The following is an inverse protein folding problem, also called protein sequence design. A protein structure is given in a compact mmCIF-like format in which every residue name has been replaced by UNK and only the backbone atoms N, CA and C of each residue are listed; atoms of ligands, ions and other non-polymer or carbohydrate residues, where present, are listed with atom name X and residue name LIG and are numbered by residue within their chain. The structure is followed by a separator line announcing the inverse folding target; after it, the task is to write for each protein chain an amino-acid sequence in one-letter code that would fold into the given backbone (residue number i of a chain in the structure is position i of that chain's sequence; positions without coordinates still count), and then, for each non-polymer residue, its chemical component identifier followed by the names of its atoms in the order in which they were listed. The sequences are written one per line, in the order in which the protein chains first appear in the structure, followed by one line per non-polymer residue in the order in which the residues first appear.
data_IF_725763412140
#
_entry.id   IF_725763412140
#
_cell.length_a   1.000
_cell.length_b   1.000
_cell.length_c   1.000
_cell.angle_alpha   90.00
_cell.angle_beta   90.00
_cell.angle_gamma   90.00
#
_symmetry.space_group_name_H-M   'P 1'
#
loop_
_entity.id
_entity.type
_entity.pdbx_description
1 polymer ?
#
# COMPACT_ATOMS: atom_id res chain seq x y z
N UNK A 1 4.13 8.42 -13.53
CA UNK A 1 4.94 7.27 -12.25
C UNK A 1 4.70 5.89 -12.40
N UNK A 2 3.18 5.82 -12.30
CA UNK A 2 2.91 4.04 -12.38
C UNK A 2 3.60 3.49 -13.67
N UNK A 3 3.54 3.83 -14.61
CA UNK A 3 4.25 2.92 -15.87
C UNK A 3 6.00 3.54 -15.58
N UNK A 4 6.59 4.12 -14.81
CA UNK A 4 7.85 4.48 -14.86
C UNK A 4 8.68 3.38 -13.89
N UNK A 5 8.16 2.91 -13.26
CA UNK A 5 8.69 1.83 -12.25
C UNK A 5 8.45 0.38 -12.96
N UNK A 6 7.78 -0.25 -13.61
CA UNK A 6 7.62 -1.21 -14.32
C UNK A 6 8.59 -1.36 -15.39
N UNK A 7 9.10 0.03 -15.97
CA UNK A 7 9.88 -0.09 -17.14
C UNK A 7 11.36 0.19 -16.53
N UNK A 8 11.59 0.53 -15.08
CA UNK A 8 12.65 0.60 -14.51
C UNK A 8 12.87 -1.15 -14.53
N UNK A 9 12.28 -1.90 -14.00
CA UNK A 9 12.24 -3.57 -13.93
C UNK A 9 12.80 -3.55 -14.98
N UNK A 10 11.92 -3.46 -16.29
CA UNK A 10 12.26 -4.36 -17.91
C UNK A 10 13.99 -3.72 -18.02
N UNK A 11 14.44 -2.73 -17.84
CA UNK A 11 15.41 -2.02 -18.14
C UNK A 11 16.93 -2.99 -17.01
N UNK A 12 16.41 -2.91 -16.24
CA UNK A 12 17.39 -3.79 -14.90
C UNK A 12 17.48 -4.83 -15.08
N UNK A 13 16.44 -5.88 -15.51
CA UNK A 13 16.77 -7.38 -16.12
C UNK A 13 17.26 -7.17 -17.58
N UNK A 14 17.31 -6.10 -18.65
CA UNK A 14 18.23 -6.50 -19.42
C UNK A 14 19.69 -6.05 -19.33
N UNK A 15 19.57 -5.53 -18.52
CA UNK A 15 21.13 -4.73 -17.79
C UNK A 15 21.99 -6.37 -16.97
N UNK A 16 20.93 -7.04 -16.39
CA UNK A 16 21.55 -8.08 -15.82
C UNK A 16 22.03 -9.79 -16.33
N UNK A 17 21.65 -8.96 -17.70
CA UNK A 17 21.81 -10.02 -19.12
C UNK A 17 23.34 -9.89 -20.00
N UNK A 18 23.16 -8.30 -19.46
CA UNK A 18 24.99 -8.30 -19.91
C UNK A 18 26.14 -8.45 -19.31
N UNK A 19 27.05 -9.44 -20.08
CA UNK A 19 27.99 -9.33 -18.68
C UNK A 19 28.51 -8.44 -17.99
N UNK A 20 29.07 -7.46 -18.85
CA UNK A 20 29.89 -5.87 -18.53
C UNK A 20 28.91 -5.31 -17.57
N UNK A 21 27.53 -5.67 -17.79
CA UNK A 21 26.79 -4.75 -17.04
C UNK A 21 26.07 -5.28 -15.91
N UNK A 22 26.31 -7.02 -15.81
CA UNK A 22 25.33 -7.62 -14.72
C UNK A 22 25.74 -7.32 -12.85
N UNK A 23 26.86 -6.62 -12.84
CA UNK A 23 27.22 -6.48 -11.82
C UNK A 23 25.82 -4.78 -11.49
N UNK A 24 25.95 -3.95 -12.61
CA UNK A 24 24.64 -3.06 -12.59
C UNK A 24 23.57 -3.24 -11.88
N UNK A 25 23.32 -4.13 -12.74
CA UNK A 25 21.97 -4.92 -12.82
C UNK A 25 21.57 -5.85 -11.48
N UNK A 26 22.85 -6.46 -11.06
CA UNK A 26 22.76 -6.83 -9.24
C UNK A 26 22.40 -5.67 -8.28
N UNK A 27 22.90 -4.98 -8.53
CA UNK A 27 23.10 -3.58 -7.76
C UNK A 27 21.66 -2.58 -8.04
N UNK A 28 20.61 -3.06 -8.72
CA UNK A 28 19.35 -1.59 -8.84
C UNK A 28 18.84 -3.41 -8.24
N UNK A 29 18.55 -4.53 -9.12
CA UNK A 29 18.01 -5.76 -8.35
C UNK A 29 18.12 -5.85 -6.43
N UNK A 30 18.86 -5.37 -5.79
CA UNK A 30 18.67 -5.34 -4.77
C UNK A 30 18.29 -4.29 -4.00
N UNK A 31 18.78 -3.14 -4.68
CA UNK A 31 18.14 -1.55 -4.39
C UNK A 31 16.74 -1.71 -4.58
N UNK A 32 15.62 -2.32 -5.60
CA UNK A 32 14.57 -2.87 -5.93
C UNK A 32 13.95 -3.43 -4.80
N UNK A 33 14.36 -4.29 -4.32
CA UNK A 33 13.92 -4.74 -2.84
C UNK A 33 14.63 -4.21 -1.47
N UNK A 34 15.10 -3.30 -1.98
CA UNK A 34 15.32 -2.51 -0.21
C UNK A 34 14.38 -1.23 -0.32
N UNK A 35 13.70 -0.87 -1.52
CA UNK A 35 12.97 0.14 -2.25
C UNK A 35 11.72 -0.26 -1.42
N UNK A 36 11.30 -1.51 -1.77
CA UNK A 36 10.11 -2.99 -1.41
C UNK A 36 9.88 -2.87 0.25
N UNK A 37 11.07 -3.04 0.61
CA UNK A 37 10.78 -3.54 1.93
C UNK A 37 10.65 -2.05 2.67
N UNK A 38 11.29 -0.97 2.44
CA UNK A 38 11.43 0.49 3.32
C UNK A 38 9.42 0.91 2.81
N UNK A 39 9.25 0.77 1.82
CA UNK A 39 7.78 1.18 1.36
C UNK A 39 6.87 0.71 2.04
N UNK A 40 6.77 -1.44 2.10
CA UNK A 40 6.02 -1.85 2.88
C UNK A 40 5.95 -1.45 4.65
N UNK A 41 7.38 -1.11 5.15
CA UNK A 41 7.41 -0.65 6.69
C UNK A 41 6.64 0.76 6.38
N UNK A 42 7.31 1.46 5.95
CA UNK A 42 6.42 2.86 5.71
C UNK A 42 5.10 3.21 5.47
N UNK A 43 4.24 2.22 4.69
CA UNK A 43 2.79 2.11 4.65
C UNK A 43 2.34 1.09 6.04
N UNK A 44 3.01 0.01 6.33
CA UNK A 44 2.23 -0.39 8.04
C UNK A 44 2.25 0.81 8.88
N UNK A 45 3.16 1.30 9.26
CA UNK A 45 3.24 2.54 10.45
C UNK A 45 2.27 3.53 10.08
N UNK A 46 1.98 4.22 8.44
CA UNK A 46 0.88 4.79 8.29
C UNK A 46 -0.49 4.25 8.75
N UNK A 47 -0.80 3.65 7.92
CA UNK A 47 -1.90 2.48 8.34
C UNK A 47 -2.41 1.78 9.46
N UNK A 48 -1.52 1.62 10.82
CA UNK A 48 -1.15 1.80 11.97
C UNK A 48 -2.01 3.03 12.76
N UNK A 49 -1.27 4.41 12.14
CA UNK A 49 -2.29 5.64 12.71
C UNK A 49 -3.30 5.58 12.40
N UNK A 50 -3.60 5.31 11.17
CA UNK A 50 -5.35 5.29 10.95
C UNK A 50 -5.94 4.23 11.41
N UNK A 51 -5.89 2.61 11.65
CA UNK A 51 -6.57 2.34 12.43
C UNK A 51 -6.21 2.64 14.11
N UNK A 52 -5.40 3.22 14.46
CA UNK A 52 -5.67 3.39 15.59
C UNK A 52 -6.15 5.03 15.90
N UNK A 53 -5.91 5.88 15.29
CA UNK A 53 -7.45 6.86 15.23
C UNK A 53 -8.74 6.53 14.85
N UNK A 54 -9.03 5.53 14.31
CA UNK A 54 -10.00 5.03 14.21
C UNK A 54 -10.81 4.08 15.47
N UNK A 55 -9.81 3.44 16.15
CA UNK A 55 -10.27 2.31 17.11
C UNK A 55 -10.54 0.96 16.33
N UNK A 56 -9.98 0.85 15.60
CA UNK A 56 -9.89 -0.36 14.60
C UNK A 56 -8.68 -1.51 15.16
N UNK A 57 -9.29 -2.87 15.03
CA UNK A 57 -8.37 -3.39 15.17
C UNK A 57 -7.29 -3.78 14.31
N UNK A 58 -5.87 -3.52 14.59
CA UNK A 58 -4.78 -3.72 13.48
C UNK A 58 -4.21 -5.35 12.91
N UNK A 59 -4.02 -5.44 11.71
CA UNK A 59 -3.81 -6.98 12.17
C UNK A 59 -2.77 -7.61 12.29
N UNK A 60 -2.66 -8.93 12.80
CA UNK A 60 -1.33 -9.42 13.43
C UNK A 60 -0.40 -9.63 12.20
N UNK A 61 0.48 -8.76 12.11
CA UNK A 61 1.53 -8.27 11.00
C UNK A 61 2.71 -7.83 12.30
N UNK A 62 3.61 -9.01 11.99
CA UNK A 62 5.05 -8.25 12.75
C UNK A 62 5.77 -7.55 11.83
N UNK A 63 6.53 -6.72 13.30
CA UNK A 63 6.79 -4.98 13.09
C UNK A 63 8.10 -5.41 12.67
N UNK A 64 8.83 -6.26 13.15
CA UNK A 64 10.35 -6.42 12.56
C UNK A 64 10.32 -6.48 11.50
N UNK A 65 11.33 -5.58 10.71
CA UNK A 65 11.78 -5.12 9.49
C UNK A 65 12.15 -6.50 8.81
N UNK A 66 12.03 -6.83 7.68
CA UNK A 66 12.54 -7.91 7.14
C UNK A 66 13.59 -7.62 6.64
N UNK A 67 14.36 -6.71 6.38
CA UNK A 67 15.85 -5.98 6.35
C UNK A 67 17.16 -7.25 6.89
N UNK A 68 16.68 -7.98 8.05
CA UNK A 68 17.32 -9.04 8.36
C UNK A 68 17.60 -10.23 7.12
N UNK A 69 16.34 -10.41 6.72
CA UNK A 69 16.32 -11.46 5.75
C UNK A 69 17.09 -10.98 4.73
N UNK A 70 16.83 -9.96 3.95
CA UNK A 70 17.35 -8.89 2.71
C UNK A 70 19.26 -8.74 3.19
N UNK A 71 19.18 -8.87 4.20
CA UNK A 71 20.87 -8.71 4.17
C UNK A 71 21.48 -10.21 4.36
N UNK A 72 21.09 -11.18 4.54
CA UNK A 72 21.07 -12.71 4.69
C UNK A 72 21.13 -13.14 3.53
N UNK A 73 20.16 -12.71 2.45
CA UNK A 73 19.83 -12.84 1.41
C UNK A 73 20.94 -12.33 0.48
N UNK A 74 21.33 -11.32 -0.19
CA UNK A 74 22.71 -10.64 -0.36
C UNK A 74 24.05 -11.30 0.39
N UNK A 75 23.92 -11.74 1.52
CA UNK A 75 25.15 -12.28 1.86
C UNK A 75 25.42 -13.53 1.35
N UNK A 76 24.09 -14.33 1.58
CA UNK A 76 24.41 -16.13 0.41
C UNK A 76 24.40 -16.22 -0.55
N UNK A 77 24.28 -14.82 -1.49
CA UNK A 77 23.96 -14.57 -2.86
C UNK A 77 25.27 -14.38 -3.41
N UNK A 78 26.32 -13.90 -2.45
CA UNK A 78 27.80 -13.20 -2.71
C UNK A 78 28.44 -14.13 -2.62
N UNK A 79 28.45 -15.25 -1.65
CA UNK A 79 29.19 -16.08 -1.50
C UNK A 79 28.78 -17.37 -2.23
N UNK A 80 28.05 -17.42 -2.85
CA UNK A 80 27.35 -18.79 -3.78
C UNK A 80 28.06 -17.70 -5.15
N UNK A 81 28.45 -16.28 -5.58
CA UNK A 81 28.57 -16.14 -6.53
C UNK A 81 30.06 -16.13 -6.69
N UNK A 82 30.93 -15.73 -5.73
CA UNK A 82 32.22 -15.76 -5.48
C UNK A 82 32.65 -17.59 -5.22
N UNK A 83 32.18 -18.44 -4.77
CA UNK A 83 32.42 -19.72 -5.01
C UNK A 83 31.85 -20.06 -6.50
N UNK A 84 31.09 -20.01 -7.21
CA UNK A 84 30.92 -20.36 -8.17
C UNK A 84 32.02 -20.18 -9.84
N UNK A 85 32.59 -18.64 -9.32
CA UNK A 85 33.84 -17.90 -9.91
C UNK A 85 34.79 -18.85 -9.44
N UNK A 86 35.19 -19.14 -8.24
CA UNK A 86 35.91 -19.85 -7.81
C UNK A 86 36.16 -21.36 -8.68
N UNK A 87 34.80 -22.00 -8.57
CA UNK A 87 34.71 -22.92 -9.15
C UNK A 87 34.68 -23.25 -10.90
N UNK A 88 34.15 -22.00 -11.25
CA UNK A 88 35.04 -22.53 -12.71
C UNK A 88 36.27 -21.92 -12.90
N UNK A 89 36.85 -21.19 -12.51
CA UNK A 89 38.52 -20.99 -12.14
C UNK A 89 38.85 -22.57 -12.75
N UNK A 90 38.77 -22.99 -11.47
CA UNK A 90 39.48 -24.37 -10.99
C UNK A 90 39.19 -25.59 -12.11
N UNK A 91 37.69 -25.70 -12.32
CA UNK A 91 37.53 -26.60 -13.46
C UNK A 91 37.82 -26.59 -14.64
N UNK A 92 38.03 -25.01 -15.24
CA UNK A 92 38.17 -25.01 -16.33
C UNK A 92 39.38 -25.05 -16.67
N UNK A 93 40.81 -24.69 -15.61
CA UNK A 93 41.57 -25.29 -15.74
C UNK A 93 42.21 -26.75 -15.91
N UNK A 94 41.49 -27.26 -15.95
CA UNK A 94 41.40 -28.70 -15.77
C UNK A 94 41.38 -29.44 -17.06
N UNK A 95 42.71 -30.42 -17.31
CA UNK A 95 42.57 -31.31 -18.39
C UNK A 95 41.54 -32.54 -18.41
N UNK A 96 40.85 -32.78 -19.42
CA UNK A 96 40.14 -33.80 -19.74
C UNK A 96 39.99 -35.18 -18.75
N UNK A 97 41.72 -35.16 -18.34
CA UNK A 97 41.91 -36.68 -17.77
C UNK A 97 41.72 -36.16 -16.71
N UNK A 98 42.06 -34.82 -16.09
CA UNK A 98 41.51 -34.72 -14.33
C UNK A 98 40.38 -34.22 -14.15
N UNK A 99 39.97 -33.66 -15.20
CA UNK A 99 37.94 -33.48 -15.04
C UNK A 99 37.26 -34.99 -14.35
N UNK A 100 38.49 -35.91 -14.91
CA UNK A 100 37.27 -37.06 -15.05
C UNK A 100 37.53 -37.80 -12.99
N UNK A 101 38.33 -36.95 -12.70
CA UNK A 101 38.98 -37.51 -11.21
C UNK A 101 38.69 -36.31 -10.35
N UNK A 102 38.40 -35.23 -10.61
CA UNK A 102 37.88 -34.09 -9.61
C UNK A 102 36.72 -34.07 -9.39
N UNK A 103 37.21 -34.51 -7.53
CA UNK A 103 36.08 -34.29 -7.03
C UNK A 103 36.45 -32.56 -5.61
N UNK A 104 35.07 -32.39 -5.34
CA UNK A 104 34.54 -30.85 -4.69
C UNK A 104 35.45 -31.50 -3.33
N UNK A 105 36.02 -30.51 -2.31
CA UNK A 105 36.84 -30.85 -1.32
C UNK A 105 35.17 -30.66 -0.07
N UNK A 106 35.04 -31.04 0.71
CA UNK A 106 33.69 -31.80 1.25
C UNK A 106 33.12 -30.47 2.40
N UNK A 107 34.60 -29.32 2.68
CA UNK A 107 34.09 -28.11 2.70
C UNK A 107 33.09 -27.13 2.25
N UNK A 108 33.54 -27.23 0.59
CA UNK A 108 33.27 -26.55 -0.19
C UNK A 108 31.92 -26.82 -0.68
N UNK A 109 31.68 -28.45 -0.33
CA UNK A 109 29.85 -29.04 -0.64
C UNK A 109 28.96 -28.17 0.58
N UNK A 110 29.77 -28.10 1.49
CA UNK A 110 29.10 -27.75 2.84
C UNK A 110 28.89 -25.97 2.60
N UNK A 111 29.65 -25.31 2.46
CA UNK A 111 29.71 -24.13 2.38
C UNK A 111 28.28 -23.83 0.94
N UNK A 112 28.14 -24.68 0.02
CA UNK A 112 27.23 -24.46 -1.18
C UNK A 112 26.47 -24.59 -0.83
N UNK A 113 26.10 -25.91 0.29
CA UNK A 113 24.62 -26.31 0.33
C UNK A 113 24.28 -25.09 1.65
N UNK A 114 25.19 -24.91 2.81
CA UNK A 114 24.47 -23.95 3.64
C UNK A 114 24.19 -22.63 3.22
N UNK A 115 25.31 -22.24 2.60
CA UNK A 115 24.92 -20.79 1.77
C UNK A 115 23.19 -20.87 0.40
N UNK A 116 23.50 -21.92 -0.05
CA UNK A 116 21.80 -22.06 -1.21
C UNK A 116 20.54 -22.37 0.42
N UNK A 117 20.39 -22.77 1.27
CA UNK A 117 19.86 -22.90 2.35
C UNK A 117 19.44 -21.52 2.72
N UNK A 118 20.83 -21.11 2.99
CA UNK A 118 20.53 -19.50 3.63
C UNK A 118 19.61 -18.94 2.17
N UNK A 119 20.36 -18.68 1.73
CA UNK A 119 19.27 -18.14 0.60
C UNK A 119 17.96 -18.26 0.21
N UNK A 120 17.64 -19.93 -0.02
CA UNK A 120 16.83 -20.07 0.03
C UNK A 120 15.46 -19.33 1.23
N UNK A 121 15.93 -19.44 2.13
CA UNK A 121 15.28 -19.11 3.88
C UNK A 121 15.04 -17.99 3.68
N UNK A 122 16.35 -17.39 4.02
CA UNK A 122 15.77 -15.62 3.77
C UNK A 122 15.63 -15.25 2.76
N UNK A 123 15.20 -15.44 1.32
CA UNK A 123 14.74 -15.01 -0.01
C UNK A 123 13.48 -15.28 0.11
N UNK A 124 12.80 -16.66 0.31
CA UNK A 124 11.59 -16.81 0.77
C UNK A 124 10.83 -15.95 2.28
N UNK A 125 11.48 -15.73 3.01
CA UNK A 125 11.15 -15.29 4.47
C UNK A 125 11.34 -13.83 3.82
N UNK A 126 12.01 -13.12 2.74
CA UNK A 126 11.95 -11.93 2.98
C UNK A 126 10.47 -11.40 1.97
N UNK A 127 10.37 -12.68 1.14
CA UNK A 127 9.24 -11.91 0.03
C UNK A 127 7.23 -12.24 0.76
N UNK A 128 8.05 -13.43 1.70
CA UNK A 128 6.53 -13.41 2.90
C UNK A 128 6.69 -12.10 3.28
N UNK A 129 7.12 -11.71 3.58
CA UNK A 129 7.20 -10.50 4.20
C UNK A 129 6.95 -9.58 3.44
N UNK A 130 7.36 -9.07 2.27
CA UNK A 130 6.87 -8.46 1.27
C UNK A 130 5.44 -8.46 1.00
N UNK A 131 5.03 -9.14 0.51
CA UNK A 131 3.75 -10.04 -0.06
C UNK A 131 2.55 -10.32 0.69
N UNK A 132 2.80 -10.87 1.67
CA UNK A 132 1.96 -11.56 2.70
C UNK A 132 1.61 -10.35 3.34
N UNK A 133 2.22 -9.57 4.17
CA UNK A 133 2.34 -8.47 5.24
C UNK A 133 1.16 -7.60 4.64
N UNK A 134 1.22 -7.25 3.16
CA UNK A 134 0.68 -6.50 2.31
C UNK A 134 -0.82 -6.96 2.00
N UNK A 135 -0.70 -8.26 1.65
CA UNK A 135 -1.92 -9.11 1.56
C UNK A 135 -3.36 -8.51 2.45
N UNK A 136 -2.61 -9.28 4.05
CA UNK A 136 -3.32 -9.62 5.09
C UNK A 136 -3.42 -8.08 5.52
N UNK A 137 -2.82 -7.03 5.22
CA UNK A 137 -3.48 -5.19 5.84
C UNK A 137 -4.22 -5.05 4.52
N UNK A 138 -4.23 -5.38 3.61
CA UNK A 138 -5.25 -5.32 2.28
C UNK A 138 -6.17 -5.66 2.66
N UNK A 139 -6.55 -7.11 3.33
CA UNK A 139 -7.74 -7.80 3.60
C UNK A 139 -8.70 -6.84 5.03
N UNK A 140 -7.76 -6.51 5.42
CA UNK A 140 -8.45 -5.94 6.64
C UNK A 140 -9.11 -4.48 6.13
N UNK A 141 -8.26 -3.75 5.47
CA UNK A 141 -8.26 -2.50 4.85
C UNK A 141 -9.62 -2.54 4.13
N UNK A 142 -10.36 -3.76 3.71
CA UNK A 142 -11.14 -4.04 2.64
C UNK A 142 -12.27 -4.62 3.85
N UNK A 143 -12.03 -4.84 4.72
CA UNK A 143 -13.27 -5.50 5.71
C UNK A 143 -13.62 -3.99 6.26
N UNK A 144 -12.71 -2.93 6.41
CA UNK A 144 -13.10 -1.55 6.80
C UNK A 144 -13.28 -0.50 5.89
N UNK A 145 -13.34 -1.27 4.44
CA UNK A 145 -14.41 0.13 3.80
C UNK A 145 -13.13 1.17 3.83
N UNK A 146 -11.87 0.81 3.69
CA UNK A 146 -10.72 1.93 3.96
C UNK A 146 -10.16 1.95 2.13
N UNK A 147 -10.37 0.75 1.14
CA UNK A 147 -9.97 0.14 0.47
C UNK A 147 -11.22 -0.57 -0.59
N UNK A 148 -11.65 -0.18 -1.86
CA UNK A 148 -12.35 -1.19 -2.19
C UNK A 148 -12.10 -2.08 -2.83
N UNK A 149 -11.50 -2.51 -3.52
CA UNK A 149 -10.86 -3.57 -4.34
C UNK A 149 -9.43 -4.61 -3.77
N UNK A 150 -9.61 -5.80 -4.08
CA UNK A 150 -8.11 -6.51 -3.43
C UNK A 150 -7.57 -6.10 -4.99
N UNK A 151 -6.01 -6.12 -4.60
CA UNK A 151 -5.13 -5.71 -5.99
C UNK A 151 -4.10 -6.54 -5.58
N UNK A 152 -3.38 -6.83 -4.70
CA UNK A 152 -2.22 -7.85 -4.20
C UNK A 152 -2.46 -9.39 -4.24
N UNK A 153 -1.73 -10.27 -4.74
CA UNK A 153 -2.11 -11.67 -4.91
C UNK A 153 -1.15 -12.19 -4.26
N UNK A 154 -1.49 -13.16 -3.48
CA UNK A 154 -0.66 -13.74 -2.43
C UNK A 154 0.17 -14.74 -3.48
N UNK A 155 1.37 -14.92 -2.56
CA UNK A 155 2.25 -15.78 -3.76
C UNK A 155 2.63 -16.17 -2.24
N UNK A 156 3.69 -17.07 -2.44
CA UNK A 156 3.99 -18.19 -0.96
C UNK A 156 5.48 -17.59 -1.37
N UNK A 157 6.35 -17.59 -0.67
CA UNK A 157 8.25 -17.55 -0.78
C UNK A 157 8.51 -18.83 -0.86
N UNK A 158 8.30 -19.78 -0.76
CA UNK A 158 9.00 -21.39 -1.34
C UNK A 158 8.57 -21.50 -2.61
N UNK A 159 7.52 -21.16 -2.75
CA UNK A 159 7.02 -21.28 -4.42
C UNK A 159 7.50 -20.21 -5.42
N UNK A 160 7.51 -19.42 -4.78
CA UNK A 160 8.53 -18.39 -5.90
C UNK A 160 10.06 -18.57 -5.93
N UNK A 161 10.51 -18.98 -4.96
CA UNK A 161 12.09 -19.18 -4.94
C UNK A 161 12.22 -20.47 -5.75
N UNK A 162 11.42 -21.81 -5.87
CA UNK A 162 11.10 -22.89 -6.67
C UNK A 162 11.32 -22.18 -8.36
N UNK A 163 9.98 -21.55 -8.15
CA UNK A 163 9.72 -21.04 -9.57
C UNK A 163 10.77 -20.20 -10.37
N UNK A 164 11.87 -19.42 -9.14
CA UNK A 164 12.64 -18.61 -9.58
C UNK A 164 14.02 -19.89 -10.47
N UNK A 165 14.25 -20.23 -9.40
CA UNK A 165 14.97 -21.57 -9.99
C UNK A 165 14.95 -22.24 -11.07
N UNK A 166 13.64 -22.96 -11.40
CA UNK A 166 13.34 -23.43 -12.42
C UNK A 166 13.40 -22.87 -13.80
N UNK A 167 12.71 -21.58 -13.72
CA UNK A 167 12.95 -20.40 -14.90
C UNK A 167 14.27 -19.42 -15.21
N UNK A 168 15.65 -20.02 -13.99
CA UNK A 168 16.26 -19.52 -14.09
C UNK A 168 16.64 -17.37 -13.98
N UNK A 169 15.98 -17.68 -13.08
CA UNK A 169 15.91 -16.25 -12.44
C UNK A 169 15.28 -15.46 -13.03
N UNK A 170 14.30 -15.88 -14.21
CA UNK A 170 13.56 -14.87 -15.03
C UNK A 170 12.24 -14.47 -14.15
N UNK A 171 11.33 -15.89 -13.23
CA UNK A 171 10.25 -15.50 -12.91
C UNK A 171 10.75 -14.10 -11.41
N UNK A 172 11.70 -14.20 -11.10
CA UNK A 172 12.32 -12.92 -10.74
C UNK A 172 11.97 -11.44 -10.42
N UNK A 173 12.17 -11.61 -11.88
CA UNK A 173 11.76 -10.23 -12.74
C UNK A 173 10.46 -9.92 -12.75
N UNK A 174 9.74 -10.93 -13.13
CA UNK A 174 8.06 -10.95 -13.32
C UNK A 174 7.65 -10.60 -12.04
N UNK A 175 8.04 -11.69 -10.60
CA UNK A 175 7.48 -11.09 -9.27
C UNK A 175 8.11 -9.67 -9.04
N UNK A 176 8.85 -9.27 -9.07
CA UNK A 176 9.29 -7.13 -9.15
C UNK A 176 8.11 -6.35 -9.42
N UNK A 177 7.82 -6.71 -10.96
CA UNK A 177 7.06 -6.27 -12.00
C UNK A 177 5.46 -5.82 -11.16
N UNK A 178 5.39 -7.34 -10.81
CA UNK A 178 3.99 -7.62 -10.46
C UNK A 178 3.80 -6.81 -8.79
N UNK A 179 5.23 -6.81 -8.11
CA UNK A 179 4.78 -6.34 -6.53
C UNK A 179 4.91 -5.18 -6.55
N UNK A 180 5.28 -4.52 -7.46
CA UNK A 180 5.85 -2.92 -7.54
C UNK A 180 4.35 -2.02 -8.00
N UNK A 181 3.53 -3.25 -8.58
CA UNK A 181 2.62 -2.56 -9.74
C UNK A 181 1.37 -2.29 -8.76
N UNK A 182 1.32 -3.82 -8.48
CA UNK A 182 0.29 -4.02 -7.40
C UNK A 182 0.14 -3.11 -6.21
N UNK A 183 1.77 -3.18 -5.37
CA UNK A 183 1.47 -2.69 -3.93
C UNK A 183 1.63 -0.66 -4.55
N UNK A 184 2.02 -0.16 -5.54
CA UNK A 184 1.72 1.07 -6.49
C UNK A 184 0.44 1.48 -5.79
N UNK A 185 -0.54 0.80 -6.80
CA UNK A 185 -2.14 0.75 -7.18
C UNK A 185 -2.76 1.03 -5.51
N UNK A 186 -2.19 -0.12 -4.81
CA UNK A 186 -2.89 -0.23 -3.04
C UNK A 186 -2.26 0.98 -2.83
N UNK A 187 -1.33 1.57 -2.42
CA UNK A 187 -0.86 2.69 -1.83
C UNK A 187 -1.53 3.75 -1.96
N UNK A 188 -1.44 3.71 -3.51
CA UNK A 188 -2.65 5.25 -4.54
C UNK A 188 -3.95 5.25 -3.84
N UNK A 189 -4.83 3.76 -3.90
CA UNK A 189 -6.02 3.66 -3.42
C UNK A 189 -6.48 3.97 -1.82
N UNK A 190 -5.64 3.34 -1.10
CA UNK A 190 -5.35 3.71 0.47
C UNK A 190 -5.40 5.27 0.78
N UNK A 191 -4.88 5.73 -0.05
CA UNK A 191 -3.96 7.25 0.04
C UNK A 191 -2.81 7.81 0.78
N UNK A 192 -1.90 6.45 0.96
CA UNK A 192 -0.86 6.50 1.25
C UNK A 192 0.26 6.69 0.48
N UNK A 193 0.55 6.71 -0.79
CA UNK A 193 0.94 7.63 -1.61
C UNK A 193 0.72 9.39 -1.80
N UNK A 194 -0.54 9.46 -1.61
CA UNK A 194 -0.65 11.00 -2.17
C UNK A 194 -1.01 11.45 -1.19
N UNK A 195 -0.84 11.33 0.36
CA UNK A 195 -0.50 11.89 2.13
C UNK A 195 -2.70 12.19 2.16
N UNK A 196 -3.62 11.13 1.05
CA UNK A 196 -4.66 11.35 1.80
C UNK A 196 -5.14 10.22 2.70
N UNK A 197 -4.15 9.49 3.17
CA UNK A 197 -4.51 8.66 4.56
C UNK A 197 -4.81 9.56 5.53
N UNK A 198 -4.50 10.22 6.07
CA UNK A 198 -4.33 11.79 6.53
C UNK A 198 -5.57 12.11 6.68
N UNK A 199 -6.66 12.33 5.90
CA UNK A 199 -7.95 12.70 5.92
C UNK A 199 -9.09 11.20 6.49
N UNK A 200 -8.22 10.15 6.62
CA UNK A 200 -9.01 9.14 7.18
C UNK A 200 -8.43 8.87 8.37
N UNK A 201 -7.35 9.66 9.10
CA UNK A 201 -7.21 10.14 10.53
C UNK A 201 -8.57 10.83 10.98
N UNK A 202 -9.12 10.09 12.08
CA UNK A 202 -10.76 11.45 12.67
C UNK A 202 -9.75 12.62 12.49
N UNK A 203 -10.32 13.76 12.08
CA UNK A 203 -10.32 15.14 12.86
C UNK A 203 -10.60 15.05 14.09
N UNK A 204 -9.93 14.49 15.04
CA UNK A 204 -10.06 15.12 16.31
C UNK A 204 -9.41 16.55 16.79
N UNK A 205 -9.79 17.06 15.24
CA UNK A 205 -10.18 18.91 16.23
C UNK A 205 -11.01 19.33 17.30
N UNK A 206 -11.00 18.47 18.12
CA UNK A 206 -12.05 18.53 19.04
C UNK A 206 -10.66 18.43 20.49
N UNK A 207 -9.58 19.09 20.61
CA UNK A 207 -8.75 19.31 21.37
C UNK A 207 -7.21 20.06 21.21
N UNK A 208 -6.98 20.81 19.98
CA UNK A 208 -6.30 21.86 20.14
C UNK A 208 -6.70 23.82 19.84
N UNK A 209 -7.79 24.00 20.25
CA UNK A 209 -7.95 25.39 20.01
C UNK A 209 -8.06 26.02 21.51
N UNK A 210 -7.15 25.87 22.72
CA UNK A 210 -6.97 26.60 23.43
C UNK A 210 -5.60 26.49 24.23
N UNK A 211 -4.32 26.70 23.71
CA UNK A 211 -4.10 28.75 24.19
C UNK A 211 -3.09 29.32 23.49
N UNK A 212 -3.73 29.94 22.88
CA UNK A 212 -3.30 31.02 22.50
C UNK A 212 -3.64 32.25 21.81
N UNK A 213 -4.47 32.43 22.13
CA UNK A 213 -4.68 34.42 21.55
C UNK A 213 -6.03 35.08 22.33
N UNK A 214 -5.10 35.89 23.59
CA UNK A 214 -5.44 36.92 23.97
C UNK A 214 -6.93 37.43 23.40
N UNK A 215 -7.79 37.70 25.00
CA UNK A 215 -8.65 38.81 24.30
C UNK A 215 -9.45 39.77 23.29
N UNK A 216 -10.90 39.36 22.92
CA UNK A 216 -11.67 40.94 22.80
C UNK A 216 -13.25 39.84 22.64
N UNK A 217 -14.11 40.33 23.18
CA UNK A 217 -15.44 40.58 23.53
C UNK A 217 -15.73 39.27 22.84
N UNK A 218 -16.99 38.94 23.82
CA UNK A 218 -18.81 38.45 24.21
C UNK A 218 -19.15 38.12 22.60
N UNK A 219 -19.76 37.45 22.59
CA UNK A 219 -21.08 37.49 21.92
C UNK A 219 -21.18 36.11 21.87
N UNK A 220 -22.93 36.17 21.73
CA UNK A 220 -23.38 34.79 22.09
C UNK A 220 -23.66 34.11 21.03
N UNK A 221 -23.56 32.73 20.99
CA UNK A 221 -24.11 31.67 19.91
C UNK A 221 -25.61 32.05 19.67
N UNK A 222 -26.03 32.82 18.34
CA UNK A 222 -27.30 33.29 17.76
C UNK A 222 -27.85 31.59 17.53
N UNK A 223 -28.94 31.03 18.23
CA UNK A 223 -29.23 29.79 17.10
C UNK A 223 -29.48 29.84 15.54
N UNK A 224 -28.99 29.95 15.07
CA UNK A 224 -29.23 29.85 13.26
C UNK A 224 -30.14 28.90 13.10
N UNK A 225 -31.57 29.43 12.68
CA UNK A 225 -32.65 29.00 12.16
C UNK A 225 -32.15 27.87 10.95
N UNK A 226 -32.48 26.36 11.57
CA UNK A 226 -32.03 25.43 10.25
C UNK A 226 -32.67 25.49 8.94
N UNK A 227 -33.11 26.58 8.79
CA UNK A 227 -34.05 27.02 6.92
C UNK A 227 -32.35 27.70 6.55
N UNK A 228 -32.26 28.93 7.60
CA UNK A 228 -30.92 29.84 7.07
C UNK A 228 -29.47 28.89 6.63
N UNK A 229 -29.43 27.72 7.17
CA UNK A 229 -28.41 27.08 7.64
C UNK A 229 -28.46 26.24 5.94
N UNK A 230 -30.06 26.19 5.62
CA UNK A 230 -29.94 25.27 4.46
C UNK A 230 -29.77 25.78 3.27
N UNK A 231 -30.31 27.04 2.97
CA UNK A 231 -30.15 28.53 2.24
C UNK A 231 -28.74 28.90 1.88
N UNK A 232 -27.72 28.90 3.10
CA UNK A 232 -26.40 29.05 3.28
C UNK A 232 -25.32 28.17 2.40
N UNK A 233 -25.95 26.73 2.60
CA UNK A 233 -25.07 25.58 1.77
C UNK A 233 -25.67 25.56 0.77
N UNK A 234 -26.53 25.45 0.05
CA UNK A 234 -27.50 25.92 -1.83
C UNK A 234 -27.64 26.85 -2.37
N UNK A 235 -27.28 27.82 -1.97
CA UNK A 235 -26.74 29.22 -2.62
C UNK A 235 -26.04 28.94 -3.93
N UNK A 236 -24.98 28.27 -3.72
CA UNK A 236 -23.78 27.97 -4.82
C UNK A 236 -23.41 26.83 -5.22
N UNK A 237 -24.52 25.81 -5.30
CA UNK A 237 -24.26 24.16 -5.76
C UNK A 237 -25.10 24.54 -6.84
N UNK A 238 -24.43 23.76 -8.00
CA UNK A 238 -25.77 22.92 -9.06
C UNK A 238 -26.69 22.35 -8.70
N UNK A 239 -27.59 22.22 -9.68
CA UNK A 239 -29.05 22.09 -9.05
C UNK A 239 -29.01 20.63 -8.64
N UNK A 240 -28.37 19.35 -9.53
CA UNK A 240 -27.95 18.10 -9.00
C UNK A 240 -28.11 17.98 -7.38
N UNK A 241 -27.11 18.50 -7.06
CA UNK A 241 -26.27 19.05 -5.93
C UNK A 241 -27.16 19.24 -4.48
N UNK A 242 -27.85 20.34 -5.12
CA UNK A 242 -28.87 21.08 -4.39
C UNK A 242 -29.84 19.94 -3.84
N UNK A 243 -30.74 19.17 -4.10
CA UNK A 243 -31.79 17.77 -3.88
C UNK A 243 -31.24 17.47 -2.86
N UNK A 244 -29.95 16.76 -3.18
CA UNK A 244 -29.04 15.83 -2.39
C UNK A 244 -29.06 16.18 -0.80
N UNK A 245 -28.15 17.41 -1.12
CA UNK A 245 -28.30 18.37 0.50
C UNK A 245 -29.42 18.75 0.93
N UNK A 246 -30.65 19.34 0.46
CA UNK A 246 -31.82 19.19 1.28
C UNK A 246 -32.54 18.12 1.71
N UNK A 247 -32.33 17.14 0.84
CA UNK A 247 -32.76 15.49 1.16
C UNK A 247 -32.29 15.38 3.26
N UNK A 248 -30.73 15.57 2.66
CA UNK A 248 -29.77 15.12 3.96
C UNK A 248 -30.58 15.89 5.09
N UNK A 249 -30.56 17.25 4.93
CA UNK A 249 -30.76 18.08 6.07
C UNK A 249 -32.10 18.16 6.34
N UNK A 250 -33.05 18.32 5.56
CA UNK A 250 -34.41 18.14 5.90
C UNK A 250 -35.10 16.58 6.75
N UNK A 251 -34.42 15.39 6.32
CA UNK A 251 -34.89 13.96 7.20
C UNK A 251 -33.89 13.88 8.41
N UNK A 252 -32.95 14.76 8.32
CA UNK A 252 -31.93 14.79 9.35
C UNK A 252 -32.97 15.58 11.10
N UNK A 253 -34.35 16.44 10.67
CA UNK A 253 -35.08 16.98 11.70
C UNK A 253 -35.66 16.36 12.46
N UNK A 254 -35.35 16.05 13.75
CA UNK A 254 -36.17 14.91 14.23
C UNK A 254 -37.45 15.21 14.54
N UNK A 255 -38.09 16.64 14.56
CA UNK A 255 -39.61 16.98 14.71
C UNK A 255 -40.32 17.26 13.14
N UNK A 256 -41.01 16.30 13.01
CA UNK A 256 -41.57 15.97 11.68
C UNK A 256 -42.01 17.55 11.19
N UNK A 257 -42.69 18.14 12.15
CA UNK A 257 -43.77 19.14 11.81
C UNK A 257 -43.13 20.53 11.41
N UNK A 258 -41.77 20.69 11.76
CA UNK A 258 -40.59 21.50 11.64
C UNK A 258 -39.72 21.54 10.62
N UNK A 259 -39.55 20.10 9.65
CA UNK A 259 -39.30 19.56 8.56
C UNK A 259 -40.35 19.74 7.37
N UNK A 260 -41.14 19.67 7.95
CA UNK A 260 -42.37 20.34 7.04
C UNK A 260 -42.83 21.54 6.63
N UNK A 261 -42.85 22.15 7.68
CA UNK A 261 -42.38 23.92 7.10
C UNK A 261 -41.31 24.66 7.21
N UNK A 262 -40.17 23.50 6.56
CA UNK A 262 -39.01 24.13 6.11
C UNK A 262 -39.13 23.12 4.89
N UNK A 263 -39.06 22.42 4.09
CA UNK A 263 -39.54 22.01 3.15
C UNK A 263 -41.09 22.82 2.47
N UNK A 264 -42.31 23.57 3.10
CA UNK A 264 -42.62 23.85 2.42
C UNK A 264 -42.11 25.63 2.08
N UNK A 265 -41.85 26.03 2.88
CA UNK A 265 -40.62 26.98 2.78
C UNK A 265 -39.72 27.15 2.00
N UNK A 266 -38.99 26.04 1.17
CA UNK A 266 -38.06 26.04 0.52
C UNK A 266 -39.02 25.62 -0.91
N UNK A 267 -40.14 25.32 -1.39
CA UNK A 267 -41.04 25.25 -2.14
C UNK A 267 -41.48 26.57 -2.64
N UNK A 268 -41.99 27.54 -1.33
CA UNK A 268 -42.31 28.49 -1.88
C UNK A 268 -41.47 29.43 -2.69
N UNK A 269 -39.88 29.64 -1.57
CA UNK A 269 -38.78 30.22 -2.77
C UNK A 269 -38.26 29.72 -3.35
N UNK A 270 -38.74 28.99 -4.32
CA UNK A 270 -38.06 28.01 -5.29
C UNK A 270 -36.99 27.08 -5.18
N UNK A 271 -36.31 27.50 -4.34
CA UNK A 271 -35.22 25.98 -4.07
C UNK A 271 -35.49 24.54 -4.70
N UNK A 272 -36.55 24.20 -4.38
CA UNK A 272 -37.06 22.59 -5.26
C UNK A 272 -38.20 22.95 -5.47
N UNK A 273 -38.71 22.12 -6.69
CA UNK A 273 -39.73 22.17 -7.99
C UNK A 273 -40.91 21.46 -7.23
N UNK A 274 -42.00 21.30 -7.58
CA UNK A 274 -42.90 20.48 -6.71
C UNK A 274 -43.07 18.83 -6.81
N UNK A 275 -42.62 18.90 -7.88
CA UNK A 275 -42.29 17.03 -7.84
C UNK A 275 -41.20 16.47 -6.98
N UNK A 276 -40.01 17.28 -6.34
CA UNK A 276 -39.65 17.01 -5.53
C UNK A 276 -39.80 17.42 -3.87
N UNK A 277 -40.58 18.38 -3.93
CA UNK A 277 -41.79 18.32 -2.50
C UNK A 277 -42.22 17.13 -2.17
N UNK A 278 -42.93 16.64 -3.28
CA UNK A 278 -43.88 15.38 -3.26
C UNK A 278 -43.30 14.12 -2.49
N UNK A 279 -41.95 14.16 -3.61
CA UNK A 279 -40.78 13.16 -3.18
C UNK A 279 -40.19 13.21 -1.48
N UNK A 280 -39.75 14.58 -1.12
CA UNK A 280 -39.13 14.85 -0.09
C UNK A 280 -40.29 14.52 1.42
N UNK A 281 -41.09 14.85 0.74
CA UNK A 281 -42.40 14.79 1.93
C UNK A 281 -43.31 13.45 2.29
N UNK A 282 -42.73 12.13 1.65
CA UNK A 282 -42.57 10.93 1.14
C UNK A 282 -41.74 10.18 2.23
N UNK A 283 -40.61 11.01 2.52
CA UNK A 283 -39.32 10.49 3.37
C UNK A 283 -39.27 10.83 4.98
N UNK A 284 -40.09 11.76 5.05
CA UNK A 284 -40.62 12.73 6.46
C UNK A 284 -41.88 12.02 7.37
#
# INVERSE_FOLDING_TARGET
MILLRPFIIFITFVLSYIPVLQFVGLALLFFIYHVLIRNRNLHIERMKKVYQSNNLSFPDIKEKSPIIWFALYIVSFLVLNVFYLYLIQQVGSLTLEEMQTFALPSWQIYLFLGSFLLSWISYASMINRIDRDQWQLQESEISNKIVKNRFIKLREGNVVMLLRIITLDIYQWFLLFFLIRETTIHYFEDGTATGRYLQLIKKDEKETQNETSTDVTAAKPEQEDPYEKIINQIKNMEKDERYSTIFSHVTSIPDKKKAEEILEKLLEDGYIKEEEYKKLQQFL
#
